data_IF_457288888158
#
_entry.id   IF_457288888158
#
_cell.length_a   1.000
_cell.length_b   1.000
_cell.length_c   1.000
_cell.angle_alpha   90.00
_cell.angle_beta   90.00
_cell.angle_gamma   90.00
#
_symmetry.space_group_name_H-M   'P 1'
#
loop_
_entity.id
_entity.type
_entity.pdbx_description
1 polymer ?
#
# COMPACT_ATOMS: atom_id res chain seq x y z
N UNK A 1 -14.00 -7.26 -5.61
CA UNK A 1 -13.37 -6.57 -4.07
C UNK A 1 -12.24 -7.49 -4.15
N UNK A 2 -11.48 -7.37 -5.56
CA UNK A 2 -9.79 -8.04 -5.55
C UNK A 2 -9.14 -6.82 -5.16
N UNK A 3 -8.10 -7.04 -4.69
CA UNK A 3 -6.82 -6.28 -4.38
C UNK A 3 -6.40 -6.09 -5.63
N UNK A 4 -5.97 -5.62 -6.73
CA UNK A 4 -5.12 -5.46 -7.50
C UNK A 4 -4.10 -4.36 -7.62
N UNK A 5 -2.82 -4.82 -8.18
CA UNK A 5 -1.87 -3.24 -8.45
C UNK A 5 -0.98 -3.58 -10.04
N UNK A 6 -0.33 -2.83 -9.88
CA UNK A 6 0.27 -2.82 -11.60
C UNK A 6 1.72 -1.63 -11.46
N UNK A 7 2.71 -1.88 -11.65
CA UNK A 7 4.19 -1.39 -11.22
C UNK A 7 4.42 -0.36 -12.17
N UNK A 8 4.96 0.53 -11.19
CA UNK A 8 4.90 2.28 -12.01
C UNK A 8 6.57 2.62 -12.19
N UNK A 9 6.96 3.61 -13.20
CA UNK A 9 8.31 3.86 -12.99
C UNK A 9 9.20 2.87 -12.89
N UNK A 10 9.23 1.84 -13.59
CA UNK A 10 10.41 0.89 -14.32
C UNK A 10 10.63 -0.25 -12.62
N UNK A 11 9.15 -0.10 -12.46
CA UNK A 11 9.54 -1.17 -11.11
C UNK A 11 9.73 -0.25 -9.70
N UNK A 12 10.06 1.24 -9.66
CA UNK A 12 10.12 1.71 -8.89
C UNK A 12 9.08 1.93 -7.14
N UNK A 13 7.76 1.80 -7.89
CA UNK A 13 6.65 1.71 -6.44
C UNK A 13 5.82 0.72 -7.49
N UNK A 14 4.60 0.19 -6.28
CA UNK A 14 3.17 -0.52 -7.08
C UNK A 14 2.05 0.73 -6.63
N UNK A 15 1.32 0.75 -7.53
CA UNK A 15 0.12 2.02 -7.69
C UNK A 15 -0.92 0.63 -6.97
N UNK A 16 -1.91 0.75 -6.13
CA UNK A 16 -3.01 -0.32 -5.79
C UNK A 16 -4.61 -0.05 -5.68
N UNK A 17 -5.12 -0.77 -6.05
CA UNK A 17 -6.48 -0.48 -5.68
C UNK A 17 -7.27 -1.18 -5.75
N UNK A 18 -9.10 -1.40 -5.34
CA UNK A 18 -9.94 -2.53 -5.33
C UNK A 18 -10.77 -2.78 -6.70
N UNK A 19 -10.56 -3.69 -7.46
CA UNK A 19 -11.65 -3.76 -8.55
C UNK A 19 -12.78 -3.93 -7.74
N UNK A 20 -14.19 -3.31 -7.93
CA UNK A 20 -15.18 -3.40 -7.91
C UNK A 20 -15.98 -3.78 -9.17
N UNK A 21 -15.40 -4.81 -10.04
CA UNK A 21 -16.44 -5.07 -11.01
C UNK A 21 -16.90 -4.49 -12.15
N UNK A 22 -17.30 -4.92 -13.36
CA UNK A 22 -17.40 -3.95 -14.80
C UNK A 22 -16.31 -3.08 -14.92
N UNK A 23 -15.20 -4.06 -15.31
CA UNK A 23 -13.84 -2.81 -15.72
C UNK A 23 -13.91 -1.98 -14.65
N UNK A 24 -14.00 -1.74 -13.47
CA UNK A 24 -13.91 -0.60 -12.77
C UNK A 24 -12.58 -0.60 -11.22
N UNK A 25 -11.97 0.43 -11.09
CA UNK A 25 -11.01 0.07 -9.88
C UNK A 25 -11.41 1.42 -8.83
N UNK A 26 -11.45 1.11 -7.90
CA UNK A 26 -11.17 2.09 -6.53
C UNK A 26 -9.98 2.37 -5.64
N UNK A 27 -9.29 3.49 -6.35
CA UNK A 27 -7.84 3.73 -5.73
C UNK A 27 -7.44 4.95 -5.28
N UNK A 28 -6.84 5.33 -4.49
CA UNK A 28 -6.17 6.10 -3.92
C UNK A 28 -4.76 6.29 -3.83
N UNK A 29 -4.53 8.05 -4.63
CA UNK A 29 -4.09 8.62 -5.36
C UNK A 29 -3.32 10.25 -4.71
N UNK A 30 -2.36 10.36 -5.18
CA UNK A 30 -1.77 12.08 -4.28
C UNK A 30 -2.95 12.75 -5.43
N UNK A 31 -3.22 13.95 -4.47
CA UNK A 31 -4.04 15.18 -4.80
C UNK A 31 -2.89 15.86 -6.39
N UNK A 32 -3.39 15.99 -7.41
CA UNK A 32 -2.53 17.06 -8.24
C UNK A 32 -2.85 18.00 -7.84
N UNK A 33 -2.01 18.66 -7.24
CA UNK A 33 -1.87 20.51 -6.54
C UNK A 33 -2.91 20.83 -7.93
N UNK A 34 -3.59 22.05 -7.13
CA UNK A 34 -4.02 23.10 -8.26
C UNK A 34 -3.52 23.81 -9.08
N UNK A 35 -1.86 24.04 -9.31
CA UNK A 35 -1.26 24.58 -10.37
C UNK A 35 -0.95 23.52 -11.55
N UNK A 36 -0.98 22.33 -11.43
CA UNK A 36 -0.86 21.70 -12.69
C UNK A 36 -2.07 21.40 -12.97
N UNK A 37 -2.96 22.31 -13.00
CA UNK A 37 -4.78 22.37 -14.00
C UNK A 37 -4.25 23.13 -14.88
N UNK A 38 -3.52 23.74 -15.47
CA UNK A 38 -3.60 24.36 -16.33
C UNK A 38 -2.52 23.61 -17.57
N UNK A 39 -3.17 23.11 -18.16
CA UNK A 39 -2.92 22.55 -19.70
C UNK A 39 -2.31 21.56 -19.95
N UNK A 40 -2.98 20.27 -18.96
CA UNK A 40 -2.89 18.61 -19.45
C UNK A 40 -4.28 18.05 -19.06
N UNK A 41 -4.82 18.59 -20.09
CA UNK A 41 -5.80 17.59 -20.57
C UNK A 41 -5.87 15.97 -20.89
N UNK A 42 -5.49 15.23 -19.45
CA UNK A 42 -5.76 13.74 -19.53
C UNK A 42 -6.35 13.40 -20.50
N UNK A 43 -5.91 12.50 -21.76
CA UNK A 43 -6.85 12.07 -22.56
C UNK A 43 -7.93 11.13 -21.92
N UNK A 44 -9.09 12.21 -21.82
CA UNK A 44 -10.05 11.47 -20.95
C UNK A 44 -10.57 10.03 -21.52
N UNK A 45 -10.84 9.65 -20.74
CA UNK A 45 -11.16 7.97 -20.97
C UNK A 45 -12.85 7.79 -21.39
N UNK A 46 -12.09 7.63 -22.85
CA UNK A 46 -13.81 7.88 -23.73
C UNK A 46 -14.86 6.49 -23.60
N UNK A 47 -14.24 5.20 -22.69
CA UNK A 47 -14.90 4.33 -22.50
C UNK A 47 -15.89 4.14 -21.33
N UNK A 48 -15.50 5.24 -20.55
CA UNK A 48 -16.05 5.02 -19.03
C UNK A 48 -16.24 7.08 -19.11
N UNK A 49 -17.85 6.82 -18.99
CA UNK A 49 -17.83 8.36 -18.33
C UNK A 49 -18.13 8.93 -16.88
N UNK A 50 -17.30 7.89 -15.86
CA UNK A 50 -17.25 7.99 -14.41
C UNK A 50 -15.60 7.74 -14.67
N UNK A 51 -15.13 7.37 -15.21
CA UNK A 51 -13.44 7.48 -15.12
C UNK A 51 -12.77 8.70 -14.51
N UNK A 52 -12.28 8.54 -13.40
CA UNK A 52 -11.70 9.78 -12.53
C UNK A 52 -12.63 9.95 -11.84
N UNK A 53 -13.77 10.16 -11.64
CA UNK A 53 -14.92 10.72 -11.02
C UNK A 53 -13.97 10.29 -9.19
N UNK A 54 -14.26 11.71 -8.59
CA UNK A 54 -13.53 11.43 -7.42
C UNK A 54 -14.42 12.60 -6.53
N UNK A 55 -14.91 12.95 -5.02
CA UNK A 55 -15.35 13.67 -4.38
C UNK A 55 -14.45 14.90 -4.49
N UNK A 56 -14.81 15.94 -4.14
CA UNK A 56 -14.25 17.61 -3.79
C UNK A 56 -13.09 17.12 -2.08
N UNK A 57 -11.65 17.34 -2.52
CA UNK A 57 -11.60 17.24 -1.41
C UNK A 57 -10.76 15.97 -1.24
N UNK A 58 -10.90 14.99 -2.00
CA UNK A 58 -10.81 13.29 -1.84
C UNK A 58 -9.62 13.18 -2.75
N UNK A 59 -9.02 12.24 -2.39
CA UNK A 59 -7.89 11.48 -2.76
C UNK A 59 -8.13 9.86 -3.35
N UNK A 60 -9.25 9.72 -2.86
CA UNK A 60 -9.94 8.53 -3.53
C UNK A 60 -10.75 8.49 -4.46
N UNK A 61 -10.65 7.91 -5.86
CA UNK A 61 -10.99 7.83 -7.09
C UNK A 61 -11.84 6.55 -7.99
N UNK A 62 -12.28 6.92 -8.60
CA UNK A 62 -12.49 5.58 -9.38
C UNK A 62 -12.34 5.82 -10.76
N UNK A 63 -11.53 4.89 -11.56
CA UNK A 63 -11.27 4.95 -12.81
C UNK A 63 -11.90 3.13 -13.56
N UNK A 64 -11.55 3.42 -14.68
CA UNK A 64 -11.45 2.51 -15.52
C UNK A 64 -10.26 1.21 -15.40
N UNK A 65 -10.47 0.06 -15.46
CA UNK A 65 -9.00 -0.42 -15.75
C UNK A 65 -7.85 -0.36 -15.96
N UNK A 66 -8.07 -0.11 -17.41
CA UNK A 66 -7.35 0.58 -18.37
C UNK A 66 -6.37 2.15 -17.97
N UNK A 67 -7.27 2.80 -17.59
CA UNK A 67 -6.70 4.08 -17.14
C UNK A 67 -5.79 3.52 -15.64
N UNK A 68 -6.25 2.34 -14.98
CA UNK A 68 -5.81 2.31 -13.76
C UNK A 68 -4.25 1.55 -14.16
N UNK A 69 -4.34 0.90 -15.18
CA UNK A 69 -2.92 0.43 -15.82
C UNK A 69 -1.90 1.33 -16.58
N UNK A 70 -2.65 1.54 -17.18
CA UNK A 70 -1.54 2.47 -17.87
C UNK A 70 -0.99 1.81 -19.29
N UNK A 71 0.23 1.51 -18.86
CA UNK A 71 1.29 0.97 -19.85
C UNK A 71 1.80 -0.32 -19.24
N UNK A 72 1.34 -0.32 -17.40
CA UNK A 72 1.83 -1.56 -16.68
C UNK A 72 0.80 -2.98 -16.87
N UNK A 73 1.67 -4.16 -15.58
CA UNK A 73 0.41 -5.11 -15.80
C UNK A 73 -0.53 -5.24 -14.83
N UNK A 74 -1.49 -6.37 -14.69
CA UNK A 74 -2.14 -6.06 -13.48
C UNK A 74 -1.41 -7.48 -12.74
N UNK A 75 -1.44 -7.17 -11.78
CA UNK A 75 -1.07 -8.46 -10.81
C UNK A 75 -2.53 -8.42 -9.52
N UNK A 76 -2.84 -8.83 -9.33
CA UNK A 76 -3.55 -9.72 -7.37
C UNK A 76 -2.47 -9.72 -6.24
N UNK A 77 -2.88 -8.71 -5.14
CA UNK A 77 -2.50 -9.22 -4.30
C UNK A 77 -2.68 -10.49 -3.21
N UNK A 78 -2.06 -10.94 -2.65
CA UNK A 78 -2.03 -12.17 -1.82
C UNK A 78 -2.99 -11.78 0.18
N UNK A 79 -3.83 -12.58 -0.18
CA UNK A 79 -4.32 -12.90 1.49
C UNK A 79 -4.02 -14.07 1.98
N UNK A 80 -3.95 -13.79 3.30
CA UNK A 80 -3.74 -15.38 4.41
C UNK A 80 -2.48 -15.80 3.70
N UNK A 81 -1.13 -15.76 3.32
CA UNK A 81 -0.37 -16.13 3.15
C UNK A 81 0.75 -16.40 4.66
N UNK A 82 1.39 -17.95 4.25
CA UNK A 82 1.49 -18.53 5.21
C UNK A 82 2.57 -17.36 5.72
N UNK A 83 3.48 -17.65 7.36
CA UNK A 83 5.09 -17.13 6.98
C UNK A 83 6.11 -17.06 6.51
N UNK A 84 6.49 -18.34 6.11
CA UNK A 84 7.28 -19.14 5.36
C UNK A 84 7.16 -18.37 3.44
N UNK A 85 6.15 -18.17 2.99
CA UNK A 85 5.43 -17.87 1.56
C UNK A 85 5.98 -16.08 1.65
N UNK A 86 5.43 -15.57 3.09
CA UNK A 86 5.77 -14.07 3.18
C UNK A 86 7.08 -13.56 3.21
N UNK A 87 8.06 -14.26 3.90
CA UNK A 87 9.25 -14.38 4.15
C UNK A 87 9.85 -14.21 3.23
N UNK A 88 9.57 -15.60 1.82
CA UNK A 88 10.13 -16.13 0.77
C UNK A 88 10.09 -14.32 0.11
N UNK A 89 8.74 -13.93 -0.05
CA UNK A 89 8.70 -12.68 -1.50
C UNK A 89 9.25 -11.67 -0.67
N UNK A 90 10.77 -11.24 -1.24
CA UNK A 90 11.61 -10.23 -1.35
C UNK A 90 10.53 -9.16 -1.43
N UNK A 91 9.76 -9.18 -2.45
CA UNK A 91 9.32 -7.55 -2.95
C UNK A 91 8.02 -7.25 -1.61
N UNK A 92 7.96 -6.04 -1.30
CA UNK A 92 6.82 -5.49 -0.60
C UNK A 92 6.11 -5.43 -0.88
N UNK A 93 4.69 -4.89 -0.37
CA UNK A 93 3.23 -4.50 -1.52
C UNK A 93 3.05 -5.80 -2.12
N UNK A 94 2.89 -7.02 -1.53
CA UNK A 94 2.54 -8.21 -3.12
C UNK A 94 1.64 -9.01 -1.88
N UNK A 95 1.85 -8.97 -1.08
CA UNK A 95 1.16 -10.17 0.08
C UNK A 95 1.18 -9.76 1.53
N UNK A 96 0.19 -10.31 2.05
CA UNK A 96 0.26 -10.34 3.53
C UNK A 96 -0.63 -11.68 4.32
N UNK A 97 -0.02 -11.88 5.57
CA UNK A 97 -0.54 -12.99 6.14
C UNK A 97 -1.82 -12.93 6.92
N UNK A 98 -2.42 -11.63 6.96
CA UNK A 98 -4.19 -11.17 6.83
C UNK A 98 -4.66 -12.01 6.31
N UNK A 99 -6.21 -11.97 6.85
CA UNK A 99 -7.06 -12.69 5.88
C UNK A 99 -7.84 -11.87 5.10
N UNK A 100 -8.63 -11.81 3.93
CA UNK A 100 -9.06 -10.81 3.35
C UNK A 100 -10.81 -11.17 4.23
N UNK A 101 -11.62 -10.08 4.44
CA UNK A 101 -12.60 -10.05 4.23
C UNK A 101 -13.46 -10.16 2.89
N UNK A 102 -14.76 -10.68 3.25
CA UNK A 102 -15.47 -11.27 1.90
C UNK A 102 -15.63 -9.98 0.74
N UNK A 103 -16.04 -10.42 -0.39
CA UNK A 103 -16.14 -9.37 -1.05
C UNK A 103 -16.72 -8.36 -1.43
N UNK A 104 -18.15 -8.44 -0.95
CA UNK A 104 -19.04 -7.71 -0.47
C UNK A 104 -18.71 -6.61 0.36
N UNK A 105 -18.51 -6.97 1.96
CA UNK A 105 -17.70 -5.84 2.81
C UNK A 105 -16.44 -5.07 1.97
N UNK A 106 -15.51 -5.63 1.23
CA UNK A 106 -14.54 -4.91 0.65
C UNK A 106 -15.13 -4.23 0.05
N UNK A 107 -15.83 -4.40 -1.06
CA UNK A 107 -16.53 -3.00 -2.43
C UNK A 107 -16.94 -2.04 -1.65
N UNK A 108 -18.18 -2.37 -0.44
CA UNK A 108 -18.96 -1.45 0.02
C UNK A 108 -18.05 -0.56 0.69
N UNK A 109 -16.25 -1.08 1.49
CA UNK A 109 -15.99 -0.17 2.15
C UNK A 109 -15.50 0.74 0.95
N UNK A 110 -14.94 0.19 -0.05
CA UNK A 110 -13.95 1.02 -1.72
C UNK A 110 -14.93 2.32 -1.62
N UNK A 111 -16.35 1.66 -1.57
CA UNK A 111 -17.11 2.78 -2.25
C UNK A 111 -17.61 3.54 -1.56
N UNK A 112 -17.74 3.33 -0.22
CA UNK A 112 -18.01 4.50 0.93
C UNK A 112 -17.17 5.09 1.15
N UNK A 113 -15.54 4.98 0.66
CA UNK A 113 -14.81 5.63 1.00
C UNK A 113 -14.71 6.37 -0.43
N UNK A 114 -15.00 5.96 -1.42
CA UNK A 114 -15.50 7.23 -2.75
C UNK A 114 -16.01 8.45 -2.03
N UNK A 115 -17.01 8.44 -1.51
CA UNK A 115 -17.80 8.58 -1.10
C UNK A 115 -17.74 10.38 0.36
N UNK A 116 -17.16 9.05 0.65
CA UNK A 116 -16.23 10.08 2.19
C UNK A 116 -15.02 10.12 2.51
N UNK A 117 -14.24 9.50 1.29
CA UNK A 117 -12.54 9.51 1.12
C UNK A 117 -11.90 9.21 2.38
N UNK A 118 -10.64 9.44 2.29
CA UNK A 118 -9.79 8.18 3.35
C UNK A 118 -8.39 8.53 3.83
N UNK A 119 -8.73 10.27 3.96
CA UNK A 119 -7.83 11.61 4.79
C UNK A 119 -6.66 11.78 3.64
N UNK A 120 -5.99 12.48 4.07
CA UNK A 120 -4.58 12.57 2.94
C UNK A 120 -3.91 11.88 2.60
N UNK A 121 -3.37 11.63 1.24
CA UNK A 121 -2.51 10.65 0.73
C UNK A 121 -0.81 11.25 1.43
N UNK A 122 -0.33 10.22 1.30
CA UNK A 122 1.02 10.25 1.87
C UNK A 122 1.70 8.92 1.73
N UNK A 123 2.65 9.14 1.14
CA UNK A 123 3.57 8.34 0.61
C UNK A 123 3.98 7.26 1.02
N UNK A 124 4.73 7.15 2.09
CA UNK A 124 5.14 6.56 3.40
C UNK A 124 4.30 6.00 4.45
N UNK A 125 3.03 6.77 4.07
CA UNK A 125 1.83 6.24 5.48
C UNK A 125 0.43 5.67 5.36
N UNK A 126 0.21 7.06 4.41
CA UNK A 126 -1.46 6.38 3.66
C UNK A 126 -1.44 6.24 2.49
N UNK A 127 -0.87 6.38 2.08
CA UNK A 127 -1.08 5.78 0.37
C UNK A 127 -2.05 4.44 0.13
N UNK A 128 -1.85 3.83 -1.25
CA UNK A 128 -2.66 3.35 -2.59
C UNK A 128 -2.84 2.03 -1.26
N UNK A 129 -1.55 1.34 -0.86
CA UNK A 129 -1.47 -0.02 -0.12
C UNK A 129 -2.30 0.31 1.02
N UNK A 130 -2.13 1.08 2.05
CA UNK A 130 -3.23 1.20 3.02
C UNK A 130 -3.95 1.32 2.83
N UNK A 131 -4.69 2.30 2.05
CA UNK A 131 -6.49 2.15 1.17
C UNK A 131 -6.54 1.14 1.25
N UNK A 132 -6.32 -0.09 -0.03
CA UNK A 132 -6.63 -1.49 -0.18
C UNK A 132 -6.44 -2.33 0.72
N UNK A 133 -5.29 -2.51 1.81
CA UNK A 133 -5.23 -2.92 3.12
C UNK A 133 -6.29 -2.24 4.48
N UNK A 134 -6.83 -1.68 4.38
CA UNK A 134 -8.12 -1.50 5.13
C UNK A 134 -9.30 -1.86 4.45
N UNK A 135 -9.52 -1.74 2.97
CA UNK A 135 -10.64 -2.00 2.39
C UNK A 135 -11.05 -3.72 2.53
N UNK A 136 -9.62 -4.51 2.34
CA UNK A 136 -9.88 -5.67 2.13
C UNK A 136 -9.57 -6.43 4.12
N UNK A 137 -9.34 -5.54 4.92
CA UNK A 137 -9.39 -6.29 6.10
C UNK A 137 -10.21 -6.02 7.20
N UNK A 138 -10.62 -4.48 7.11
CA UNK A 138 -10.83 -3.43 8.20
C UNK A 138 -9.85 -2.57 8.72
N UNK A 139 -8.63 -3.30 9.04
CA UNK A 139 -7.81 -2.93 9.83
C UNK A 139 -6.86 -1.64 10.33
N UNK A 140 -6.80 -0.82 11.04
CA UNK A 140 -5.99 0.32 10.92
C UNK A 140 -4.74 0.28 11.91
N UNK A 141 -3.85 0.89 11.86
CA UNK A 141 -2.68 0.55 13.15
C UNK A 141 -3.18 1.80 13.98
N UNK A 142 -3.55 1.53 15.21
CA UNK A 142 -3.83 2.61 16.12
C UNK A 142 -2.67 3.80 16.64
N UNK A 143 -1.01 3.31 16.45
CA UNK A 143 -0.14 4.49 16.76
C UNK A 143 0.46 5.09 15.02
N UNK A 144 -0.06 6.21 15.45
CA UNK A 144 0.59 6.94 14.08
C UNK A 144 2.31 6.97 14.26
N UNK A 145 2.97 6.84 15.17
CA UNK A 145 4.06 7.42 15.40
C UNK A 145 4.89 5.93 15.22
N UNK A 146 4.36 4.46 15.15
CA UNK A 146 5.85 3.42 14.61
C UNK A 146 6.12 3.62 13.17
N UNK A 147 6.74 2.78 13.15
CA UNK A 147 7.95 2.10 12.06
C UNK A 147 6.85 2.27 10.57
N UNK A 148 7.03 2.54 9.87
CA UNK A 148 6.66 2.57 8.61
C UNK A 148 5.43 1.42 8.02
N UNK A 149 4.18 2.01 7.78
CA UNK A 149 2.99 1.32 7.60
C UNK A 149 3.15 0.51 6.28
N UNK A 150 3.86 0.87 5.14
CA UNK A 150 3.63 0.30 3.25
C UNK A 150 4.39 -0.62 3.44
N UNK A 151 4.63 -1.69 3.20
CA UNK A 151 4.99 -2.96 2.49
C UNK A 151 6.30 -2.15 1.47
N UNK A 152 6.51 -1.74 1.34
CA UNK A 152 7.31 -0.58 0.37
C UNK A 152 7.94 -0.01 0.76
N UNK A 153 7.34 0.50 1.95
CA UNK A 153 8.33 1.87 2.90
C UNK A 153 8.91 1.47 4.31
N UNK A 154 8.80 -0.49 4.14
CA UNK A 154 9.67 -0.90 5.20
C UNK A 154 10.95 -1.29 5.12
N UNK A 155 12.02 0.27 4.74
CA UNK A 155 13.61 0.22 4.79
C UNK A 155 14.06 0.45 6.09
N UNK A 156 14.13 0.51 7.26
CA UNK A 156 15.13 1.07 8.24
C UNK A 156 15.48 -0.16 8.26
N UNK A 157 16.68 -0.12 7.70
CA UNK A 157 17.91 -0.93 7.70
C UNK A 157 19.11 0.22 8.61
N UNK A 158 18.43 0.34 10.16
CA UNK A 158 18.41 1.62 10.95
C UNK A 158 19.98 0.88 11.96
N UNK A 159 20.93 0.57 11.69
CA UNK A 159 22.25 0.71 12.16
C UNK A 159 23.54 1.19 11.10
N UNK A 160 23.91 2.26 11.78
CA UNK A 160 24.52 2.88 11.00
C UNK A 160 25.92 1.79 10.60
N UNK A 161 26.40 1.57 9.26
CA UNK A 161 27.73 1.23 9.21
C UNK A 161 28.94 1.77 10.21
N UNK A 162 29.04 2.91 10.39
CA UNK A 162 29.67 3.70 11.36
C UNK A 162 29.81 2.96 12.83
N UNK A 163 28.81 2.11 13.06
CA UNK A 163 29.07 1.71 14.49
C UNK A 163 29.96 0.36 14.13
N UNK A 164 29.50 -0.24 13.36
CA UNK A 164 30.36 -1.56 12.95
C UNK A 164 31.65 -1.16 12.73
N UNK A 165 32.09 -0.20 11.83
CA UNK A 165 33.88 -0.21 11.67
C UNK A 165 34.03 0.78 12.86
N UNK A 166 33.38 1.30 13.48
CA UNK A 166 34.32 1.68 14.83
C UNK A 166 34.82 0.54 15.57
N UNK A 167 34.14 0.19 15.48
CA UNK A 167 33.96 -1.73 16.58
C UNK A 167 35.45 -1.83 16.85
N UNK A 168 36.51 -2.37 18.00
CA UNK A 168 37.54 -3.00 17.78
C UNK A 168 37.46 -4.26 17.18
N UNK A 169 36.67 -4.32 17.05
CA UNK A 169 36.88 -6.16 16.98
C UNK A 169 36.30 -6.69 15.05
N UNK A 170 37.04 -5.76 14.07
CA UNK A 170 37.48 -6.19 12.89
C UNK A 170 37.56 -7.10 12.46
N UNK A 171 37.58 -8.43 13.22
CA UNK A 171 38.20 -9.24 12.82
C UNK A 171 36.68 -10.43 12.19
N UNK A 172 35.79 -10.10 12.98
CA UNK A 172 34.60 -10.48 12.51
C UNK A 172 33.55 -9.90 11.61
N UNK A 173 34.08 -8.88 10.82
CA UNK A 173 33.39 -8.57 9.96
C UNK A 173 33.27 -9.46 8.54
N UNK A 174 31.62 -10.00 8.17
CA UNK A 174 31.24 -10.94 7.51
C UNK A 174 31.93 -10.75 6.02
N UNK A 175 31.94 -11.45 5.09
CA UNK A 175 32.31 -11.53 3.51
C UNK A 175 31.39 -10.77 3.25
N UNK A 176 31.52 -9.83 2.10
CA UNK A 176 30.53 -8.94 1.34
C UNK A 176 28.98 -10.01 1.04
N UNK A 177 29.14 -11.08 0.67
CA UNK A 177 28.08 -12.32 0.62
C UNK A 177 27.40 -12.32 2.00
N UNK A 178 27.95 -12.85 2.81
CA UNK A 178 27.29 -13.24 4.25
C UNK A 178 26.88 -11.54 4.77
N UNK A 179 27.32 -10.78 4.53
CA UNK A 179 26.65 -9.33 4.45
C UNK A 179 25.52 -8.98 4.30
N UNK A 180 25.32 -9.30 2.92
CA UNK A 180 24.17 -9.18 1.91
C UNK A 180 22.97 -10.32 2.35
N UNK A 181 23.49 -11.46 2.93
CA UNK A 181 22.77 -12.74 2.95
C UNK A 181 22.26 -12.20 4.83
N UNK A 182 22.94 -11.46 5.21
CA UNK A 182 22.37 -10.90 6.67
C UNK A 182 21.20 -10.41 6.87
N UNK A 183 21.93 -8.94 5.51
CA UNK A 183 20.47 -7.96 5.79
C UNK A 183 19.44 -8.39 5.11
N UNK A 184 19.33 -9.04 4.11
CA UNK A 184 18.21 -9.57 3.05
C UNK A 184 17.34 -10.46 4.31
N UNK A 185 17.90 -11.37 5.30
CA UNK A 185 17.36 -12.33 6.37
C UNK A 185 16.82 -10.83 7.20
N UNK A 186 17.15 -10.01 7.81
CA UNK A 186 16.66 -9.00 8.46
C UNK A 186 15.92 -7.77 8.19
N UNK A 187 15.76 -7.91 6.30
CA UNK A 187 15.20 -7.14 6.14
C UNK A 187 13.62 -8.17 5.53
N UNK A 188 13.47 -9.21 5.61
CA UNK A 188 12.23 -9.72 5.27
C UNK A 188 11.84 -10.32 6.97
N UNK A 189 12.25 -10.71 7.92
CA UNK A 189 11.96 -10.66 9.45
C UNK A 189 11.27 -9.50 10.00
N UNK A 190 11.85 -8.09 9.50
CA UNK A 190 11.61 -6.77 9.62
C UNK A 190 10.14 -6.41 9.27
N UNK A 191 10.29 -6.91 7.95
CA UNK A 191 8.50 -6.39 6.97
C UNK A 191 7.75 -7.44 7.70
N UNK A 192 7.68 -9.01 7.95
CA UNK A 192 7.21 -10.14 8.69
C UNK A 192 6.96 -9.54 10.18
N UNK A 193 7.02 -9.00 10.64
CA UNK A 193 7.01 -8.32 12.21
C UNK A 193 6.53 -6.90 11.78
N UNK A 194 6.28 -6.20 10.91
CA UNK A 194 5.37 -5.56 10.78
C UNK A 194 4.11 -5.61 9.42
N UNK A 195 3.97 -6.55 9.07
CA UNK A 195 2.96 -7.22 8.43
C UNK A 195 1.67 -6.74 8.91
N UNK A 196 0.54 -6.53 8.88
CA UNK A 196 -0.38 -6.11 9.22
C UNK A 196 -1.85 -7.15 9.77
N UNK A 197 -1.08 -8.43 9.42
CA UNK A 197 -1.39 -9.86 9.74
C UNK A 197 -0.74 -10.49 11.24
N UNK A 198 0.32 -9.74 11.56
CA UNK A 198 1.51 -10.11 12.66
C UNK A 198 1.50 -9.14 14.09
N UNK A 199 1.31 -7.87 13.65
CA UNK A 199 1.63 -7.02 14.49
C UNK A 199 0.33 -6.62 15.25
N UNK A 200 0.65 -6.41 16.73
CA UNK A 200 -0.58 -6.46 17.60
C UNK A 200 -1.21 -4.95 18.01
N UNK A 201 -0.62 -3.62 17.31
CA UNK A 201 -1.74 -2.54 17.16
C UNK A 201 -2.08 -2.00 16.10
N UNK A 202 -2.75 -2.98 15.69
CA UNK A 202 -4.25 -2.95 14.96
C UNK A 202 -5.54 -3.31 15.29
N UNK A 203 -6.59 -2.39 14.95
CA UNK A 203 -7.84 -2.47 15.52
C UNK A 203 -8.65 -2.32 14.32
N UNK A 204 -9.23 -3.21 14.30
CA UNK A 204 -10.50 -3.35 13.25
C UNK A 204 -11.60 -2.19 13.21
N UNK A 205 -11.79 -1.77 12.59
CA UNK A 205 -12.47 -0.34 12.39
C UNK A 205 -13.60 -0.68 11.07
N UNK A 206 -14.96 -0.34 11.39
CA UNK A 206 -16.08 -0.24 10.20
C UNK A 206 -15.83 1.23 9.57
N UNK A 207 -16.28 1.42 8.48
CA UNK A 207 -15.72 2.05 7.68
C UNK A 207 -16.97 3.42 7.45
N UNK A 208 -18.10 2.80 8.12
CA UNK A 208 -18.75 4.83 9.00
C UNK A 208 -18.02 5.53 9.96
N UNK A 209 -17.42 4.11 10.68
CA UNK A 209 -16.94 4.78 12.22
C UNK A 209 -15.17 5.66 11.78
N UNK A 210 -14.87 5.13 10.46
CA UNK A 210 -13.43 5.68 10.15
C UNK A 210 -13.92 6.80 9.56
N UNK A 211 -15.03 7.07 8.80
CA UNK A 211 -15.30 8.55 7.93
C UNK A 211 -15.43 9.65 8.90
N UNK A 212 -16.30 9.20 10.06
CA UNK A 212 -16.51 9.84 11.29
C UNK A 212 -15.29 10.25 12.08
N UNK A 213 -14.53 10.32 12.20
CA UNK A 213 -13.21 10.46 12.46
C UNK A 213 -12.41 11.25 11.67
N UNK A 214 -12.39 10.83 10.47
CA UNK A 214 -11.41 11.39 9.76
C UNK A 214 -11.95 13.18 9.13
N UNK A 215 -12.89 13.54 9.49
CA UNK A 215 -13.38 15.31 9.97
C UNK A 215 -12.92 15.74 8.73
N UNK A 216 -14.49 15.64 8.01
CA UNK A 216 -14.37 16.15 6.57
C UNK A 216 -15.44 17.33 6.60
#
# INVERSE_FOLDING_TARGET
>A
GDHIYTYRAVFAYSHHGIFVGNGKVVHFTRSESSEDQNDKQTPGCKSFPDCGFRQRNSNVVISCLDCFLGDGKLYCFEYGVSPSIFIAKMRGGTCTTAASDPADTVIHRAMFLLQNGFGNYDVFQNNCEDFTLYCKTGLLIRDRNGVGRSGQASSVIGAPLAAILSSPLKMLVPNPVAMGTISAGMYCMSRYATDIGVRSDVIKVDVEDLSRNLGW
#
